data_IF_592934497142
#
_entry.id   IF_592934497142
#
_cell.length_a   1.000
_cell.length_b   1.000
_cell.length_c   1.000
_cell.angle_alpha   90.00
_cell.angle_beta   90.00
_cell.angle_gamma   90.00
#
_symmetry.space_group_name_H-M   'P 1'
#
loop_
_entity.id
_entity.type
_entity.pdbx_description
1 polymer ?
#
# COMPACT_ATOMS: atom_id res chain seq x y z
N UNK A 1 -24.73 -23.33 -10.15
CA UNK A 1 -25.06 -22.16 -9.83
C UNK A 1 -23.45 -22.26 -9.20
N UNK A 2 -22.56 -21.31 -10.24
CA UNK A 2 -21.75 -20.61 -10.09
C UNK A 2 -21.11 -19.79 -9.24
N UNK A 3 -21.37 -19.61 -8.00
CA UNK A 3 -21.00 -18.23 -7.18
C UNK A 3 -19.68 -17.81 -7.42
N UNK A 4 -19.63 -17.01 -8.01
CA UNK A 4 -18.41 -15.89 -8.34
C UNK A 4 -17.71 -15.96 -7.00
N UNK A 5 -16.73 -16.74 -6.83
CA UNK A 5 -15.99 -16.47 -5.69
C UNK A 5 -15.51 -14.82 -5.78
N UNK A 6 -16.02 -14.05 -5.36
CA UNK A 6 -15.87 -12.72 -4.90
C UNK A 6 -14.77 -12.90 -3.69
N UNK A 7 -13.42 -12.08 -4.34
CA UNK A 7 -12.19 -12.03 -3.60
C UNK A 7 -13.07 -11.42 -2.32
N UNK A 8 -13.00 -11.85 -0.92
CA UNK A 8 -13.28 -11.73 0.34
C UNK A 8 -11.65 -10.78 0.54
N UNK A 9 -11.96 -9.40 0.48
CA UNK A 9 -11.18 -8.39 1.18
C UNK A 9 -12.05 -8.16 2.93
N UNK A 10 -10.54 -8.68 3.62
CA UNK A 10 -11.23 -8.71 5.16
C UNK A 10 -10.01 -6.92 5.54
N UNK A 11 -10.87 -6.46 6.21
CA UNK A 11 -10.11 -5.32 7.06
C UNK A 11 -10.04 -5.48 8.37
N UNK A 12 -8.79 -4.75 8.83
CA UNK A 12 -8.30 -4.97 10.31
C UNK A 12 -8.22 -4.07 11.04
N UNK A 13 -7.90 -3.25 12.14
CA UNK A 13 -7.41 -1.94 12.84
C UNK A 13 -7.18 -2.30 13.92
N UNK A 14 -5.73 -2.42 13.99
CA UNK A 14 -4.92 -2.98 15.33
C UNK A 14 -4.21 -1.74 15.86
N UNK A 15 -3.71 -2.29 17.16
CA UNK A 15 -2.67 -1.45 17.94
C UNK A 15 -1.57 -1.76 18.10
N UNK A 16 -1.58 -3.81 17.72
CA UNK A 16 -0.52 -4.43 18.12
C UNK A 16 -0.81 -5.91 17.32
N UNK A 17 0.48 -6.56 17.50
CA UNK A 17 0.64 -7.77 16.53
C UNK A 17 -0.61 -9.02 17.72
N UNK A 18 -0.28 -8.50 18.98
CA UNK A 18 -1.92 -9.46 19.61
C UNK A 18 -3.18 -9.12 19.28
N UNK A 19 -3.62 -7.93 19.58
CA UNK A 19 -4.59 -7.85 18.70
C UNK A 19 -5.12 -8.31 17.52
N UNK A 20 -3.97 -8.31 16.19
CA UNK A 20 -4.62 -9.07 15.43
C UNK A 20 -4.29 -10.39 15.48
N UNK A 21 -3.50 -10.74 16.23
CA UNK A 21 -3.79 -12.58 16.46
C UNK A 21 -4.88 -13.12 17.00
N UNK A 22 -5.29 -12.26 17.97
CA UNK A 22 -6.64 -12.22 18.49
C UNK A 22 -8.02 -12.37 17.45
N UNK A 23 -7.26 -11.07 16.42
CA UNK A 23 -8.63 -10.76 15.39
C UNK A 23 -8.99 -12.21 14.39
N UNK A 24 -7.61 -13.02 14.49
CA UNK A 24 -7.09 -13.51 12.93
C UNK A 24 -7.64 -15.08 13.60
N UNK A 25 -8.24 -15.73 15.08
CA UNK A 25 -8.20 -16.45 15.96
C UNK A 25 -9.61 -16.73 15.19
N UNK A 26 -10.60 -16.71 14.82
CA UNK A 26 -11.96 -17.18 14.24
C UNK A 26 -11.98 -17.65 12.96
N UNK A 27 -11.08 -16.46 11.69
CA UNK A 27 -10.37 -17.08 10.96
C UNK A 27 -9.81 -18.40 10.91
N UNK A 28 -9.15 -18.83 11.67
CA UNK A 28 -8.12 -19.51 11.78
C UNK A 28 -8.28 -21.76 11.77
N UNK A 29 -9.98 -21.56 11.86
CA UNK A 29 -10.92 -22.98 11.93
C UNK A 29 -11.53 -22.73 10.52
N UNK A 30 -11.33 -21.54 9.92
CA UNK A 30 -11.98 -21.86 8.50
C UNK A 30 -11.07 -22.24 7.65
N UNK A 31 -11.56 -23.93 7.04
CA UNK A 31 -10.84 -24.80 5.98
C UNK A 31 -10.29 -23.21 4.68
N UNK A 32 -9.06 -23.83 4.27
CA UNK A 32 -8.56 -23.32 3.29
C UNK A 32 -9.17 -22.44 2.16
N UNK A 33 -9.61 -21.60 2.32
CA UNK A 33 -11.41 -20.65 1.80
C UNK A 33 -9.64 -20.02 0.03
N UNK A 34 -10.30 -19.89 -0.85
CA UNK A 34 -9.50 -19.15 -1.99
C UNK A 34 -8.92 -17.69 -1.66
N UNK A 35 -8.15 -17.81 -2.14
CA UNK A 35 -6.89 -16.28 -1.88
C UNK A 35 -8.31 -15.33 -0.76
N UNK A 36 -7.75 -14.70 0.41
CA UNK A 36 -8.08 -14.23 1.50
C UNK A 36 -6.74 -13.09 1.31
N UNK A 37 -7.63 -11.58 0.95
CA UNK A 37 -7.13 -10.85 0.76
C UNK A 37 -7.20 -9.38 2.21
N UNK A 38 -6.31 -9.28 2.55
CA UNK A 38 -6.10 -8.19 3.97
C UNK A 38 -5.56 -6.57 3.67
N UNK A 39 -6.38 -5.89 4.41
CA UNK A 39 -6.41 -4.67 4.44
C UNK A 39 -6.04 -3.98 6.01
N UNK A 40 -4.93 -3.54 6.40
CA UNK A 40 -4.34 -3.76 7.92
C UNK A 40 -4.54 -1.64 8.12
N UNK A 41 -5.49 -1.56 8.86
CA UNK A 41 -4.95 0.02 9.62
C UNK A 41 -4.50 0.07 10.84
N UNK A 42 -3.27 0.30 10.86
CA UNK A 42 -2.57 0.27 12.43
C UNK A 42 -2.44 1.67 12.65
N UNK A 43 -3.05 1.83 14.05
CA UNK A 43 -3.01 2.84 14.97
C UNK A 43 -2.07 2.23 16.11
N UNK A 44 -1.62 3.22 17.34
CA UNK A 44 -0.88 3.13 18.19
C UNK A 44 0.91 4.02 18.11
N UNK A 45 1.67 3.45 19.16
CA UNK A 45 2.97 4.14 19.44
C UNK A 45 3.79 3.84 18.59
N UNK A 46 3.08 2.48 17.91
CA UNK A 46 4.43 1.68 16.72
C UNK A 46 4.27 2.03 15.19
N UNK A 47 3.58 3.39 15.12
CA UNK A 47 3.05 4.00 13.84
C UNK A 47 3.12 5.43 14.20
N UNK A 48 4.04 5.76 13.54
CA UNK A 48 4.62 7.38 13.13
C UNK A 48 3.12 8.05 12.39
N UNK A 49 2.25 8.96 12.42
CA UNK A 49 1.81 9.56 11.38
C UNK A 49 2.02 11.17 12.15
N UNK A 50 2.60 11.81 10.61
CA UNK A 50 2.75 13.27 10.62
C UNK A 50 2.83 14.53 9.17
N UNK A 51 2.56 15.18 9.74
CA UNK A 51 2.38 16.21 8.32
C UNK A 51 3.89 17.13 8.31
N UNK A 52 4.37 17.29 7.27
CA UNK A 52 5.57 17.44 6.82
C UNK A 52 5.65 18.89 6.26
N UNK A 53 6.85 20.30 5.99
CA UNK A 53 6.82 21.12 5.35
C UNK A 53 8.28 21.27 4.76
N UNK A 54 8.83 21.28 3.51
CA UNK A 54 10.24 20.67 3.35
C UNK A 54 10.18 21.95 2.08
N UNK A 55 11.37 22.19 1.98
CA UNK A 55 11.20 22.93 0.69
C UNK A 55 11.74 22.14 -0.53
N UNK A 56 11.58 22.77 -1.48
CA UNK A 56 11.12 22.24 -2.55
C UNK A 56 12.41 21.62 -2.81
N UNK A 57 12.07 19.81 -2.95
CA UNK A 57 12.95 18.89 -2.63
C UNK A 57 12.80 17.67 -3.78
N UNK A 58 13.78 17.15 -4.77
CA UNK A 58 13.50 16.28 -5.22
C UNK A 58 12.42 14.46 -4.25
N UNK A 59 12.05 14.22 -5.45
CA UNK A 59 11.12 13.03 -4.24
C UNK A 59 11.89 11.91 -3.70
N UNK A 60 13.20 11.46 -3.82
CA UNK A 60 14.34 11.16 -3.31
C UNK A 60 14.96 12.21 -2.10
N UNK A 61 14.96 13.22 -1.97
CA UNK A 61 15.31 13.82 -0.66
C UNK A 61 14.23 14.02 -0.01
N UNK A 62 12.98 14.27 -0.48
CA UNK A 62 11.96 14.40 0.49
C UNK A 62 12.03 13.15 1.43
N UNK A 63 12.10 12.34 0.76
CA UNK A 63 12.23 10.35 1.46
C UNK A 63 13.19 10.72 2.79
N UNK A 64 14.50 11.26 2.28
CA UNK A 64 15.53 10.80 3.41
C UNK A 64 15.36 12.10 4.39
N UNK A 65 14.85 13.22 4.30
CA UNK A 65 14.15 13.95 5.38
C UNK A 65 13.71 13.15 6.22
N UNK A 66 12.50 12.82 5.68
CA UNK A 66 11.47 12.40 6.49
C UNK A 66 12.03 10.94 7.24
N UNK A 67 12.81 10.22 6.94
CA UNK A 67 13.46 9.09 7.36
C UNK A 67 14.62 9.67 8.47
N UNK A 68 15.05 10.58 8.43
CA UNK A 68 15.75 11.70 9.39
C UNK A 68 14.92 11.85 10.76
N UNK A 69 13.61 12.33 10.48
CA UNK A 69 12.61 12.59 11.38
C UNK A 69 12.28 11.57 12.16
N UNK A 70 11.84 10.19 11.49
CA UNK A 70 11.72 8.82 11.44
C UNK A 70 12.34 8.57 12.59
N UNK A 71 13.66 8.63 12.00
CA UNK A 71 15.24 8.02 13.19
C UNK A 71 14.90 8.89 14.27
N UNK A 72 14.48 10.27 14.27
CA UNK A 72 14.63 10.78 15.70
C UNK A 72 13.96 10.52 16.68
N UNK A 73 12.35 10.22 16.11
CA UNK A 73 11.37 9.44 17.23
C UNK A 73 11.75 8.10 17.25
N UNK A 74 11.71 6.78 16.62
CA UNK A 74 11.95 5.88 17.17
C UNK A 74 13.57 5.64 17.38
N UNK A 75 14.73 6.21 17.61
CA UNK A 75 16.03 5.77 17.79
C UNK A 75 16.67 4.64 17.08
N UNK A 76 15.88 4.44 15.95
CA UNK A 76 16.55 3.10 15.25
C UNK A 76 17.65 4.04 13.77
N UNK A 77 18.31 2.85 13.57
CA UNK A 77 18.61 3.32 11.86
C UNK A 77 17.98 3.34 10.46
N UNK A 78 18.47 4.45 9.81
CA UNK A 78 17.33 4.73 8.75
C UNK A 78 16.83 3.33 7.76
N UNK A 79 17.95 2.66 8.15
CA UNK A 79 17.43 1.03 7.00
C UNK A 79 16.35 0.47 8.04
N UNK A 80 15.98 0.49 9.60
CA UNK A 80 15.19 -0.03 9.67
C UNK A 80 13.92 0.58 9.79
N UNK A 81 13.64 1.64 9.17
CA UNK A 81 12.64 2.51 8.99
C UNK A 81 11.70 1.68 7.74
N UNK A 82 10.38 2.18 7.94
CA UNK A 82 9.56 1.20 6.39
C UNK A 82 9.03 3.19 6.60
N UNK A 83 8.87 3.70 5.81
CA UNK A 83 8.34 5.05 5.42
C UNK A 83 7.37 5.01 3.79
N UNK A 84 5.90 5.90 4.23
CA UNK A 84 5.95 6.08 3.02
C UNK A 84 4.88 7.91 3.16
N UNK A 85 5.05 8.40 2.13
CA UNK A 85 4.36 9.49 2.23
C UNK A 85 3.51 10.27 0.81
N UNK A 86 2.60 10.94 1.17
CA UNK A 86 1.87 11.63 0.03
C UNK A 86 2.54 12.98 0.16
N UNK A 87 2.79 14.04 -1.14
CA UNK A 87 2.53 15.66 -0.98
C UNK A 87 1.09 15.63 -1.34
N UNK A 88 0.31 16.63 -0.53
CA UNK A 88 -0.80 17.19 -0.72
C UNK A 88 -0.55 18.57 -1.48
N UNK A 89 0.11 19.49 -1.10
CA UNK A 89 0.08 20.85 -1.56
C UNK A 89 1.68 21.04 -2.04
N UNK A 90 2.26 21.74 -3.27
CA UNK A 90 3.55 21.87 -3.40
C UNK A 90 3.09 23.32 -4.35
N UNK A 91 4.19 24.42 -3.83
CA UNK A 91 4.76 25.75 -4.60
C UNK A 91 6.00 25.46 -4.75
N UNK A 92 6.37 27.07 -5.48
CA UNK A 92 7.24 26.92 -5.92
C UNK A 92 8.56 27.03 -4.07
N UNK A 93 8.40 27.50 -3.61
CA UNK A 93 9.41 27.32 -2.41
C UNK A 93 9.59 26.24 -1.38
N UNK A 94 7.93 25.55 -1.30
CA UNK A 94 8.01 24.66 -0.50
C UNK A 94 6.78 23.49 -0.77
N UNK A 95 7.35 21.87 -0.16
CA UNK A 95 6.46 21.11 -0.67
C UNK A 95 5.64 20.77 1.26
N UNK A 96 4.49 20.48 0.99
CA UNK A 96 3.28 19.70 2.26
C UNK A 96 3.06 18.85 2.09
N UNK A 97 2.95 18.07 3.06
CA UNK A 97 2.43 16.36 2.59
C UNK A 97 2.06 16.05 3.81
N UNK A 98 1.80 14.72 4.26
CA UNK A 98 1.52 13.58 5.28
C UNK A 98 2.44 12.26 4.95
N UNK A 99 2.70 12.24 5.88
CA UNK A 99 3.98 10.81 5.97
C UNK A 99 3.63 9.73 7.23
N UNK A 100 3.84 8.31 6.83
CA UNK A 100 3.50 7.48 7.80
C UNK A 100 4.98 6.96 8.03
N UNK A 101 5.53 6.01 9.13
CA UNK A 101 6.61 5.73 9.31
C UNK A 101 6.27 4.20 10.55
N UNK A 102 6.54 3.34 10.32
CA UNK A 102 7.06 2.34 11.37
C UNK A 102 8.16 1.52 11.47
N UNK A 103 8.40 1.03 12.63
CA UNK A 103 9.85 -0.06 12.18
C UNK A 103 9.56 -1.24 11.31
N UNK A 104 10.76 -1.26 10.28
CA UNK A 104 10.78 -2.89 9.65
C UNK A 104 10.18 -4.22 10.11
N UNK A 105 10.84 -4.16 11.68
CA UNK A 105 10.78 -5.53 12.41
C UNK A 105 9.28 -5.51 13.17
N UNK A 106 8.72 -4.22 12.87
CA UNK A 106 7.30 -4.28 13.56
C UNK A 106 6.01 -4.63 12.50
N UNK A 107 6.55 -4.15 11.41
CA UNK A 107 5.79 -4.37 9.96
C UNK A 107 6.24 -5.72 9.97
N UNK A 108 6.99 -6.41 9.70
CA UNK A 108 7.18 -7.57 9.06
C UNK A 108 6.87 -8.42 10.21
N UNK A 109 6.60 -8.61 11.87
CA UNK A 109 5.77 -9.19 12.65
C UNK A 109 4.02 -9.53 11.83
N UNK A 110 3.75 -7.95 11.45
CA UNK A 110 2.33 -8.28 11.11
C UNK A 110 2.18 -8.81 10.03
N UNK A 111 2.99 -9.01 9.09
CA UNK A 111 2.89 -9.35 7.36
C UNK A 111 2.91 -11.04 7.84
N UNK A 112 3.72 -11.13 8.86
CA UNK A 112 3.91 -13.22 9.38
C UNK A 112 3.05 -13.31 9.71
N UNK A 113 2.14 -12.87 10.78
CA UNK A 113 0.58 -12.64 10.85
C UNK A 113 0.03 -13.45 10.31
N UNK A 114 -0.36 -12.65 9.02
CA UNK A 114 -1.48 -12.43 8.23
C UNK A 114 -0.91 -13.22 7.44
N UNK A 115 0.14 -13.71 7.28
CA UNK A 115 0.53 -14.61 6.32
C UNK A 115 0.07 -16.22 6.75
N UNK A 116 0.61 -16.62 8.66
CA UNK A 116 0.02 -17.72 8.90
C UNK A 116 -1.49 -17.86 9.07
N UNK A 117 -1.86 -16.53 8.37
CA UNK A 117 -3.71 -16.94 8.53
C UNK A 117 -3.89 -17.35 7.30
N UNK A 118 -2.58 -17.50 6.37
CA UNK A 118 -3.25 -17.71 4.98
C UNK A 118 -3.94 -16.54 4.00
N UNK A 119 -3.39 -14.77 4.86
CA UNK A 119 -4.47 -13.49 4.37
C UNK A 119 -2.74 -12.79 2.97
N UNK A 120 -2.86 -12.45 2.62
CA UNK A 120 -2.08 -11.58 1.41
C UNK A 120 -2.59 -10.02 1.98
N UNK A 121 -1.51 -9.17 2.47
CA UNK A 121 -1.58 -8.01 2.96
C UNK A 121 -1.70 -7.22 1.14
N UNK A 122 -3.20 -6.81 0.78
CA UNK A 122 -3.31 -5.86 -0.05
C UNK A 122 -3.12 -3.99 0.33
N UNK A 123 -3.19 -3.66 1.50
CA UNK A 123 -2.88 -2.18 2.01
C UNK A 123 -2.59 -2.43 3.79
N UNK A 124 -1.47 -1.98 3.99
CA UNK A 124 -0.94 -1.53 5.08
C UNK A 124 -0.77 -0.19 5.63
N UNK A 125 -1.46 0.49 6.49
CA UNK A 125 -1.78 1.98 6.23
C UNK A 125 -1.96 2.41 8.12
N UNK A 126 -2.05 3.59 8.50
CA UNK A 126 -2.15 4.44 9.38
C UNK A 126 -3.98 4.41 9.53
N UNK A 127 -4.31 3.89 10.52
CA UNK A 127 -5.87 4.54 10.79
C UNK A 127 -6.31 5.42 10.41
N UNK A 128 -5.81 6.66 11.33
CA UNK A 128 -5.86 7.69 10.72
C UNK A 128 -5.92 7.98 9.71
N UNK A 129 -5.40 8.00 8.64
CA UNK A 129 -5.26 8.12 7.01
C UNK A 129 -6.00 7.42 6.50
N UNK A 130 -6.91 6.32 6.89
CA UNK A 130 -7.72 5.32 6.23
C UNK A 130 -9.01 6.40 6.87
N UNK A 131 -9.35 6.99 7.92
CA UNK A 131 -10.55 7.92 8.46
C UNK A 131 -10.30 8.50 7.80
N UNK A 132 -9.58 9.34 7.87
CA UNK A 132 -9.33 10.64 7.51
C UNK A 132 -9.53 10.76 5.09
N UNK A 133 -9.02 10.07 4.84
CA UNK A 133 -9.08 9.57 3.40
C UNK A 133 -11.10 9.30 3.22
N UNK A 134 -11.58 8.65 4.00
CA UNK A 134 -12.84 8.11 4.17
C UNK A 134 -14.01 9.51 4.06
N UNK A 135 -13.44 10.24 5.27
CA UNK A 135 -13.97 11.37 5.80
C UNK A 135 -14.14 12.46 4.06
N UNK A 136 -12.85 12.64 3.39
CA UNK A 136 -12.53 13.57 2.23
C UNK A 136 -13.10 13.15 1.37
N UNK A 137 -13.87 11.57 0.80
CA UNK A 137 -14.34 11.67 -0.20
C UNK A 137 -15.52 11.59 -0.10
N UNK A 138 -16.22 11.54 1.46
CA UNK A 138 -17.89 11.63 1.34
C UNK A 138 -18.42 13.31 1.19
N UNK A 139 -17.13 13.86 2.06
CA UNK A 139 -17.67 15.33 2.17
C UNK A 139 -17.36 16.60 0.51
N UNK A 140 -16.50 15.76 -0.13
CA UNK A 140 -15.66 16.24 -0.65
C UNK A 140 -15.15 17.75 -0.95
N UNK A 141 -14.76 17.95 0.60
CA UNK A 141 -14.13 18.58 0.96
C UNK A 141 -12.55 18.80 1.10
N UNK A 142 -12.17 19.03 -0.26
CA UNK A 142 -10.44 18.92 -0.68
C UNK A 142 -9.96 20.22 -0.44
N UNK A 143 -10.52 21.53 -0.65
CA UNK A 143 -10.74 22.67 -0.38
C UNK A 143 -11.17 23.34 0.17
N UNK A 144 -10.90 24.06 0.62
CA UNK A 144 -11.26 24.67 2.44
C UNK A 144 -10.89 24.75 3.42
N UNK A 145 -11.07 25.67 4.37
CA UNK A 145 -10.49 25.62 5.79
C UNK A 145 -11.27 24.50 6.57
N UNK A 146 -10.65 24.01 7.42
CA UNK A 146 -11.43 22.54 7.94
C UNK A 146 -10.54 22.33 9.16
N UNK A 147 -11.14 21.91 10.56
CA UNK A 147 -11.08 21.11 11.24
C UNK A 147 -12.21 19.73 11.44
N UNK A 148 -11.25 18.69 11.23
CA UNK A 148 -12.08 17.55 11.45
C UNK A 148 -11.78 17.20 12.83
N UNK A 149 -12.52 16.42 13.55
CA UNK A 149 -12.29 15.75 15.17
C UNK A 149 -12.57 14.14 15.16
N UNK A 150 -11.87 13.20 15.47
CA UNK A 150 -12.31 12.06 15.20
C UNK A 150 -12.46 11.06 16.08
N UNK A 151 -13.19 10.86 17.18
CA UNK A 151 -13.79 9.95 18.02
C UNK A 151 -13.28 8.60 17.55
N UNK A 152 -12.15 8.10 17.76
CA UNK A 152 -12.32 6.59 17.31
C UNK A 152 -12.48 5.54 18.21
N UNK A 153 -12.26 5.56 19.47
CA UNK A 153 -11.84 4.32 20.24
C UNK A 153 -11.85 5.69 21.83
N UNK A 154 -12.33 4.94 23.07
CA UNK A 154 -12.95 5.59 24.12
C UNK A 154 -11.86 6.75 24.81
N UNK A 155 -10.46 6.12 24.50
CA UNK A 155 -9.10 7.25 25.11
C UNK A 155 -8.60 8.09 23.78
N UNK A 156 -8.86 7.80 22.68
CA UNK A 156 -8.14 8.58 20.99
C UNK A 156 -8.98 8.89 20.55
N UNK A 157 -8.71 10.19 20.09
CA UNK A 157 -8.70 11.33 19.03
C UNK A 157 -7.95 11.28 18.30
N UNK A 158 -8.03 11.39 17.19
CA UNK A 158 -7.40 12.22 15.84
C UNK A 158 -8.06 13.47 15.41
N UNK A 159 -7.06 14.32 14.90
CA UNK A 159 -7.80 15.30 15.03
C UNK A 159 -6.51 15.96 13.49
N UNK A 160 -6.75 16.68 12.79
CA UNK A 160 -6.27 17.53 11.82
C UNK A 160 -7.17 18.58 11.21
N UNK A 161 -6.23 19.33 10.91
CA UNK A 161 -6.77 20.65 10.36
C UNK A 161 -6.01 20.79 9.28
N UNK A 162 -7.09 21.39 8.01
CA UNK A 162 -6.40 21.86 6.67
C UNK A 162 -7.18 23.20 6.41
N UNK A 163 -5.86 23.24 5.73
CA UNK A 163 -6.61 25.43 4.99
C UNK A 163 -6.47 25.01 3.43
N UNK A 164 -7.55 25.27 2.73
CA UNK A 164 -7.25 25.47 1.02
C UNK A 164 -5.83 24.04 0.29
N UNK A 165 -6.71 22.38 1.42
CA UNK A 165 -6.45 21.58 0.84
C UNK A 165 -4.67 21.04 1.36
N UNK A 166 -3.91 22.08 2.33
CA UNK A 166 -2.70 21.69 2.70
C UNK A 166 -3.45 21.31 4.23
N UNK A 167 -2.60 19.96 4.80
CA UNK A 167 -3.12 20.08 5.95
C UNK A 167 -1.66 20.19 7.02
N UNK A 168 -2.37 21.53 7.32
CA UNK A 168 -1.23 22.22 8.55
C UNK A 168 -1.06 21.26 9.97
N UNK A 169 -2.21 20.85 10.41
CA UNK A 169 -2.07 20.09 11.64
C UNK A 169 -2.33 18.75 11.54
N UNK A 170 -1.72 18.02 12.41
CA UNK A 170 -2.33 16.41 11.87
C UNK A 170 -1.77 15.35 13.31
N UNK A 171 -2.74 15.08 14.39
CA UNK A 171 -2.25 14.54 15.70
C UNK A 171 -2.71 13.66 16.33
N UNK A 172 -2.71 12.79 16.56
CA UNK A 172 -3.55 11.38 17.31
C UNK A 172 -3.44 11.99 19.48
N UNK A 173 -4.52 12.17 19.82
CA UNK A 173 -4.61 12.64 20.87
C UNK A 173 -5.15 11.47 21.84
N UNK A 174 -4.41 11.14 22.85
CA UNK A 174 -4.60 9.94 23.78
C UNK A 174 -5.21 10.70 25.23
N UNK A 175 -6.11 10.24 25.50
CA UNK A 175 -6.43 10.91 26.87
C UNK A 175 -7.11 10.10 28.14
N UNK A 176 -7.15 9.73 29.23
CA UNK A 176 -7.82 8.79 30.08
C UNK A 176 -8.84 9.09 30.95
N UNK A 177 -9.61 10.48 30.66
CA UNK A 177 -10.87 10.51 30.49
C UNK A 177 -11.51 11.67 30.00
N UNK A 178 -12.94 12.12 29.61
CA UNK A 178 -13.41 13.13 29.49
C UNK A 178 -12.79 14.70 29.39
N UNK A 179 -12.35 14.89 30.95
CA UNK A 179 -11.99 15.84 30.82
C UNK A 179 -10.57 16.41 30.56
N UNK A 180 -9.68 15.31 30.60
CA UNK A 180 -8.35 15.50 30.17
C UNK A 180 -8.76 15.79 28.64
N UNK A 181 -9.88 14.71 27.88
CA UNK A 181 -9.74 14.66 26.49
C UNK A 181 -10.00 16.26 26.23
N UNK A 182 -11.06 16.55 26.44
CA UNK A 182 -11.46 18.38 26.47
C UNK A 182 -9.85 19.00 26.19
N UNK A 183 -9.33 18.93 27.62
CA UNK A 183 -8.00 19.96 27.64
C UNK A 183 -7.18 19.72 26.51
N UNK A 184 -6.69 18.58 26.14
CA UNK A 184 -5.27 17.96 25.27
C UNK A 184 -6.27 18.91 23.51
N UNK A 185 -7.59 18.10 23.69
CA UNK A 185 -8.27 18.63 22.29
C UNK A 185 -7.76 19.77 21.89
N UNK A 186 -8.49 20.74 23.09
CA UNK A 186 -8.50 22.22 23.39
C UNK A 186 -6.84 22.93 23.26
N UNK A 187 -5.61 22.17 23.89
CA UNK A 187 -4.46 22.51 23.80
C UNK A 187 -4.07 22.37 22.53
N UNK A 188 -4.69 21.16 21.89
CA UNK A 188 -4.17 21.10 20.36
C UNK A 188 -4.47 21.74 19.10
N UNK A 189 -5.83 22.16 19.70
CA UNK A 189 -6.01 23.29 18.56
C UNK A 189 -5.79 25.01 18.79
N UNK A 190 -4.91 25.24 20.09
CA UNK A 190 -4.51 26.46 20.40
C UNK A 190 -3.27 26.36 19.65
N UNK A 191 -2.62 25.15 19.51
CA UNK A 191 -0.90 24.81 18.89
C UNK A 191 -1.08 24.45 17.31
N UNK A 192 -2.14 24.15 17.11
CA UNK A 192 -2.55 24.30 15.63
C UNK A 192 -2.53 25.74 15.30
N UNK A 193 -3.17 26.74 15.65
CA UNK A 193 -3.52 28.34 15.61
C UNK A 193 -2.32 28.95 15.80
N UNK A 194 -1.58 28.45 16.53
CA UNK A 194 -0.40 29.37 17.04
C UNK A 194 0.78 28.90 15.80
N UNK A 195 0.78 28.16 15.48
CA UNK A 195 1.89 27.40 13.89
C UNK A 195 1.29 28.17 12.63
N UNK A 196 0.29 28.21 12.37
CA UNK A 196 -0.90 28.47 11.67
C UNK A 196 -0.44 29.98 11.37
N UNK A 197 -0.02 30.73 9.85
CA UNK A 197 -0.88 32.20 9.67
C UNK A 197 -2.42 32.25 9.69
N UNK A 198 -3.05 31.14 9.73
CA UNK A 198 -4.39 31.11 9.78
C UNK A 198 -5.20 31.02 11.55
N UNK A 199 -5.06 32.27 11.73
CA UNK A 199 -5.98 32.00 13.34
C UNK A 199 -7.27 31.92 13.71
N UNK A 200 -8.43 31.61 12.19
CA UNK A 200 -9.52 30.74 12.53
C UNK A 200 -9.62 29.92 11.20
N UNK A 201 -10.74 28.82 12.23
CA UNK A 201 -10.61 28.08 11.64
C UNK A 201 -11.90 28.00 10.86
N UNK A 202 -12.41 27.96 9.31
CA UNK A 202 -13.63 27.48 8.94
C UNK A 202 -14.58 26.70 9.22
N UNK A 203 -14.92 25.71 9.04
CA UNK A 203 -15.86 24.23 9.07
C UNK A 203 -15.13 23.57 10.57
N UNK A 204 -16.06 22.96 11.40
CA UNK A 204 -15.89 21.96 12.75
C UNK A 204 -16.35 20.39 12.22
N UNK A 205 -15.80 19.48 12.04
CA UNK A 205 -16.29 18.27 11.29
C UNK A 205 -16.52 17.31 12.65
N UNK A 206 -17.17 17.08 13.81
CA UNK A 206 -16.82 15.90 14.25
C UNK A 206 -17.47 14.68 13.75
N UNK A 207 -16.76 13.61 14.07
CA UNK A 207 -16.86 12.05 13.34
C UNK A 207 -16.83 11.09 14.83
N UNK A 208 -17.04 9.82 14.55
CA UNK A 208 -17.21 8.91 16.01
C UNK A 208 -18.29 8.90 16.09
N UNK A 209 -18.36 7.73 17.51
CA UNK A 209 -19.43 7.87 18.34
C UNK A 209 -19.21 7.12 19.81
N UNK A 210 -18.37 7.45 20.77
CA UNK A 210 -17.78 7.63 21.85
C UNK A 210 -18.60 8.24 22.97
N UNK A 211 -19.16 7.81 24.07
CA UNK A 211 -19.75 7.99 25.41
C UNK A 211 -19.06 9.68 26.08
N UNK A 212 -19.96 10.52 25.65
CA UNK A 212 -19.17 11.81 26.02
C UNK A 212 -18.76 12.71 25.45
N UNK A 213 -18.13 12.47 24.26
CA UNK A 213 -17.77 13.04 23.18
C UNK A 213 -18.32 14.59 23.45
N UNK A 214 -20.00 14.92 23.44
CA UNK A 214 -20.69 15.88 22.75
C UNK A 214 -20.11 17.18 24.76
N UNK A 215 -19.33 16.28 25.30
CA UNK A 215 -19.33 17.33 26.46
C UNK A 215 -18.01 18.12 25.46
N UNK A 216 -16.75 17.37 25.35
CA UNK A 216 -15.88 18.18 24.32
C UNK A 216 -16.29 18.98 23.25
N UNK A 217 -17.10 18.67 22.33
CA UNK A 217 -18.02 18.95 20.90
C UNK A 217 -18.47 20.28 21.84
N UNK A 218 -19.50 20.45 22.98
CA UNK A 218 -20.35 21.47 23.34
C UNK A 218 -18.92 22.48 23.68
N UNK A 219 -18.06 22.58 24.50
CA UNK A 219 -17.07 23.03 24.77
C UNK A 219 -16.28 23.91 23.86
N UNK A 220 -16.26 23.28 23.01
CA UNK A 220 -15.33 23.91 21.66
C UNK A 220 -16.18 24.91 20.91
N UNK A 221 -17.43 24.11 20.59
CA UNK A 221 -18.64 25.31 20.33
C UNK A 221 -18.75 26.37 20.62
N UNK A 222 -18.40 26.57 22.14
CA UNK A 222 -18.47 27.47 22.82
C UNK A 222 -17.30 28.35 23.02
N UNK A 223 -16.18 27.69 23.07
CA UNK A 223 -14.94 28.43 23.09
C UNK A 223 -14.26 29.47 21.29
N UNK A 224 -14.72 28.26 20.42
CA UNK A 224 -14.65 28.80 19.35
C UNK A 224 -15.58 29.91 18.59
N UNK A 225 -16.75 29.73 19.37
CA UNK A 225 -18.02 29.83 18.57
C UNK A 225 -18.15 29.94 16.96
N UNK A 226 -18.42 28.56 16.93
CA UNK A 226 -18.11 27.75 15.84
C UNK A 226 -19.07 26.40 15.82
N UNK A 227 -20.15 26.38 14.65
CA UNK A 227 -21.04 25.20 14.44
C UNK A 227 -20.58 24.17 14.45
N UNK A 228 -20.26 22.97 15.19
CA UNK A 228 -19.90 21.71 15.10
C UNK A 228 -20.52 20.57 14.02
N UNK A 229 -20.12 20.49 12.91
CA UNK A 229 -21.07 19.37 12.08
C UNK A 229 -20.67 17.51 12.62
N UNK A 230 -21.64 17.49 12.95
CA UNK A 230 -21.45 15.73 13.20
C UNK A 230 -21.82 14.76 12.11
N UNK A 231 -20.65 13.82 12.41
CA UNK A 231 -20.64 12.90 11.19
C UNK A 231 -20.38 11.56 11.74
N UNK A 232 -22.31 10.51 11.14
CA UNK A 232 -21.69 9.14 11.75
C UNK A 232 -20.99 8.40 10.65
N UNK A 233 -20.06 7.88 11.72
CA UNK A 233 -18.80 6.86 11.13
C UNK A 233 -19.56 5.56 10.82
N UNK A 234 -20.89 5.18 11.39
CA UNK A 234 -21.40 3.66 10.87
C UNK A 234 -21.83 3.73 9.40
N UNK A 235 -22.36 5.14 8.81
CA UNK A 235 -22.76 4.54 7.86
C UNK A 235 -22.43 4.35 6.65
N UNK A 236 -21.11 3.69 6.23
CA UNK A 236 -20.69 3.69 5.32
C UNK A 236 -19.64 1.88 5.60
N UNK A 237 -20.16 0.86 5.63
CA UNK A 237 -19.90 -0.37 5.09
C UNK A 237 -19.38 -0.18 4.31
N UNK A 238 -19.71 0.60 3.06
CA UNK A 238 -19.04 0.83 1.74
C UNK A 238 -17.91 1.36 1.68
N UNK A 239 -16.89 1.10 1.87
CA UNK A 239 -15.33 1.28 1.51
C UNK A 239 -15.47 0.90 -0.31
N UNK A 240 -16.45 1.53 -0.89
CA UNK A 240 -16.78 1.15 -2.24
C UNK A 240 -15.56 0.56 -3.28
N UNK A 241 -15.56 -0.88 -3.06
CA UNK A 241 -14.41 -1.64 -4.21
C UNK A 241 -14.33 -0.89 -5.34
N UNK A 242 -13.18 0.37 -5.79
CA UNK A 242 -12.80 0.48 -6.97
C UNK A 242 -12.94 2.42 -6.73
N UNK A 243 -13.20 3.14 -5.82
CA UNK A 243 -12.89 4.34 -5.51
C UNK A 243 -11.58 4.28 -5.19
N UNK A 244 -10.65 5.39 -6.25
CA UNK A 244 -9.36 5.74 -5.67
C UNK A 244 -9.50 6.53 -4.51
N UNK A 245 -8.00 6.01 -3.55
CA UNK A 245 -8.00 6.34 -2.74
C UNK A 245 -7.66 8.23 -2.89
N UNK A 246 -8.11 9.10 -2.08
CA UNK A 246 -7.72 10.65 -1.85
C UNK A 246 -6.02 10.67 -1.29
N UNK A 247 -6.21 9.99 0.33
CA UNK A 247 -4.97 9.58 0.95
C UNK A 247 -4.22 8.44 0.27
N UNK A 248 -3.13 7.85 0.18
CA UNK A 248 -2.35 6.77 -0.62
C UNK A 248 -0.79 6.20 0.33
N UNK A 249 -0.50 7.01 1.11
CA UNK A 249 0.45 6.55 1.93
C UNK A 249 -0.14 4.57 2.48
N UNK A 250 1.14 3.99 1.91
CA UNK A 250 0.77 2.50 1.98
C UNK A 250 2.25 2.02 1.90
N UNK A 251 2.28 0.98 3.45
CA UNK A 251 3.50 0.17 3.87
C UNK A 251 4.06 -0.68 3.15
N UNK A 252 2.59 -1.66 2.35
CA UNK A 252 2.57 -2.88 1.94
C UNK A 252 3.95 -3.00 0.96
N UNK A 253 4.81 -1.95 0.23
CA UNK A 253 5.84 -2.01 -0.40
C UNK A 253 6.79 -2.09 0.36
N UNK A 254 7.58 -2.07 1.64
CA UNK A 254 7.78 -2.66 2.72
C UNK A 254 7.65 -3.95 3.14
N UNK A 255 6.77 -4.31 3.21
CA UNK A 255 6.66 -5.73 3.80
C UNK A 255 7.40 -6.72 3.53
N UNK A 256 8.45 -6.49 2.73
CA UNK A 256 9.51 -7.79 2.38
C UNK A 256 8.64 -8.79 1.38
N UNK A 257 7.39 -8.66 0.64
CA UNK A 257 6.96 -9.30 0.27
C UNK A 257 7.10 -9.23 -1.21
N UNK A 258 8.83 -9.68 -1.59
CA UNK A 258 9.23 -10.66 -2.33
C UNK A 258 9.14 -11.62 -2.43
N UNK A 259 8.37 -12.63 -1.32
CA UNK A 259 8.01 -13.80 -1.37
C UNK A 259 6.64 -14.79 -1.60
N UNK A 260 5.74 -13.84 -1.55
CA UNK A 260 4.82 -14.48 -2.32
C UNK A 260 4.88 -14.14 -4.02
N UNK A 261 5.26 -12.77 -4.52
CA UNK A 261 6.06 -12.53 -5.96
C UNK A 261 6.79 -13.53 -6.45
N UNK A 262 7.37 -14.11 -5.65
CA UNK A 262 8.73 -15.16 -5.51
C UNK A 262 7.83 -16.56 -5.77
N UNK A 263 6.86 -16.54 -4.44
CA UNK A 263 5.64 -17.86 -4.84
C UNK A 263 5.10 -17.68 -6.42
N UNK A 264 4.43 -16.91 -6.86
CA UNK A 264 3.66 -16.39 -8.02
C UNK A 264 5.00 -16.97 -8.94
N UNK A 265 5.84 -16.00 -9.28
CA UNK A 265 7.10 -16.19 -10.12
C UNK A 265 7.91 -17.55 -9.99
N UNK A 266 7.83 -17.78 -9.05
CA UNK A 266 8.51 -19.54 -9.32
C UNK A 266 7.39 -20.09 -9.87
N UNK A 267 5.83 -20.16 -9.28
CA UNK A 267 4.98 -21.18 -10.17
C UNK A 267 4.75 -20.77 -11.58
N UNK A 268 4.97 -19.51 -11.95
CA UNK A 268 5.36 -19.42 -13.39
C UNK A 268 6.39 -19.71 -14.20
N UNK A 269 7.84 -19.84 -13.60
CA UNK A 269 9.02 -20.25 -13.55
C UNK A 269 9.02 -21.48 -13.93
N UNK A 270 8.11 -22.55 -13.10
CA UNK A 270 7.96 -23.90 -12.54
C UNK A 270 7.03 -24.12 -14.18
N UNK A 271 6.08 -23.88 -13.99
CA UNK A 271 5.00 -24.43 -15.27
C UNK A 271 5.50 -23.74 -16.81
N UNK A 272 6.45 -22.48 -16.39
CA UNK A 272 7.05 -21.97 -18.00
C UNK A 272 8.07 -23.20 -18.42
N UNK A 273 8.92 -23.85 -17.63
CA UNK A 273 9.82 -24.63 -17.68
C UNK A 273 9.39 -26.05 -17.64
N UNK A 274 8.05 -26.71 -17.35
CA UNK A 274 7.40 -27.70 -17.15
C UNK A 274 7.02 -27.76 -19.19
N UNK A 275 6.51 -26.38 -19.45
CA UNK A 275 5.65 -26.31 -20.80
C UNK A 275 6.68 -26.47 -22.10
N UNK A 276 8.16 -26.02 -22.09
CA UNK A 276 9.11 -26.03 -22.54
C UNK A 276 9.91 -27.22 -22.40
N UNK A 277 10.23 -28.08 -21.27
CA UNK A 277 10.11 -29.74 -21.67
C UNK A 277 8.89 -30.64 -22.45
N UNK A 278 7.93 -30.20 -21.61
CA UNK A 278 6.43 -30.58 -22.89
C UNK A 278 7.09 -30.15 -23.95
N UNK A 279 7.28 -29.71 -24.70
CA UNK A 279 7.72 -29.06 -25.74
C UNK A 279 8.75 -29.67 -26.44
N UNK A 280 10.27 -29.80 -25.88
CA UNK A 280 10.99 -30.86 -26.12
C UNK A 280 11.07 -32.37 -26.29
N UNK A 281 9.91 -32.43 -25.50
CA UNK A 281 9.34 -34.01 -25.59
C UNK A 281 8.90 -34.02 -27.11
N UNK A 282 8.07 -33.30 -27.16
CA UNK A 282 6.80 -33.41 -28.10
C UNK A 282 7.26 -33.25 -29.46
N UNK A 283 8.66 -32.50 -30.09
CA UNK A 283 9.56 -32.03 -30.85
C UNK A 283 10.40 -32.95 -30.87
N UNK A 284 11.73 -34.41 -29.78
CA UNK A 284 11.90 -35.04 -30.07
C UNK A 284 10.93 -36.22 -30.68
N UNK A 285 9.86 -36.67 -29.86
CA UNK A 285 8.87 -37.27 -30.61
C UNK A 285 8.68 -37.84 -31.61
N UNK A 286 8.58 -36.28 -32.67
CA UNK A 286 8.23 -35.75 -33.80
C UNK A 286 9.04 -36.03 -34.97
N UNK A 287 10.36 -35.67 -33.99
CA UNK A 287 11.54 -36.26 -34.74
C UNK A 287 11.99 -37.90 -35.30
N UNK A 288 11.60 -38.33 -34.29
CA UNK A 288 11.82 -40.20 -33.95
C UNK A 288 11.01 -40.63 -34.94
N UNK A 289 9.56 -40.14 -34.92
CA UNK A 289 8.42 -40.52 -35.65
C UNK A 289 8.71 -39.92 -36.78
N UNK A 290 9.57 -38.89 -37.60
CA UNK A 290 9.98 -39.03 -38.91
C UNK A 290 11.31 -39.78 -39.91
N UNK A 291 12.03 -39.26 -38.47
CA UNK A 291 13.12 -40.28 -38.89
C UNK A 291 13.25 -42.04 -39.25
N UNK A 292 11.85 -42.49 -38.66
CA UNK A 292 11.10 -43.93 -38.73
C UNK A 292 10.60 -43.77 -40.44
N UNK A 293 10.79 -42.71 -41.19
CA UNK A 293 10.22 -42.45 -42.23
C UNK A 293 11.30 -42.28 -43.44
N UNK A 294 12.24 -41.79 -43.02
CA UNK A 294 13.88 -41.39 -43.38
C UNK A 294 14.45 -42.37 -43.87
N UNK A 295 14.16 -43.59 -43.55
CA UNK A 295 15.00 -44.96 -44.11
C UNK A 295 15.37 -45.60 -44.81
N UNK A 296 14.27 -44.80 -45.98
CA UNK A 296 14.61 -45.05 -47.69
C UNK A 296 14.99 -44.06 -48.32
N UNK A 297 15.65 -43.15 -47.66
CA UNK A 297 16.70 -42.27 -48.56
C UNK A 297 17.55 -43.04 -49.15
N UNK A 298 17.87 -43.23 -50.88
CA UNK A 298 18.83 -44.03 -50.79
C UNK A 298 19.95 -43.13 -51.12
N UNK A 299 20.99 -42.75 -49.78
CA UNK A 299 22.37 -42.43 -49.51
C UNK A 299 23.25 -43.60 -50.04
N UNK A 300 23.17 -44.15 -51.43
CA UNK A 300 24.28 -43.97 -51.91
C UNK A 300 24.46 -43.23 -52.86
N UNK A 301 25.16 -42.12 -52.41
CA UNK A 301 25.73 -40.96 -53.03
C UNK A 301 26.56 -42.00 -54.17
N UNK A 302 26.41 -41.90 -55.16
CA UNK A 302 27.77 -42.95 -56.14
C UNK A 302 28.41 -41.75 -56.30
N UNK A 303 29.68 -42.27 -56.44
CA UNK A 303 31.19 -41.65 -56.80
C UNK A 303 30.66 -41.16 -57.92
N UNK A 304 30.03 -41.21 -58.83
CA UNK A 304 29.68 -40.02 -60.16
C UNK A 304 29.11 -38.97 -59.37
N UNK A 305 28.13 -38.92 -58.69
CA UNK A 305 27.60 -37.59 -58.19
C UNK A 305 28.44 -36.57 -57.22
N UNK A 306 29.34 -37.32 -56.41
CA UNK A 306 30.30 -36.46 -55.90
C UNK A 306 31.12 -35.80 -57.30
N UNK A 307 31.83 -36.95 -58.29
CA UNK A 307 32.45 -36.21 -59.57
C UNK A 307 31.87 -34.98 -60.26
N UNK A 308 30.75 -34.87 -60.51
CA UNK A 308 29.40 -33.95 -61.31
C UNK A 308 29.82 -32.80 -60.38
N UNK A 309 29.35 -33.10 -58.52
CA UNK A 309 29.46 -31.78 -58.30
C UNK A 309 31.08 -31.37 -58.34
N UNK A 310 31.91 -31.79 -57.76
CA UNK A 310 33.10 -31.44 -58.15
C UNK A 310 33.56 -31.08 -59.09
N UNK A 311 33.22 -31.48 -60.42
CA UNK A 311 33.22 -30.74 -61.73
C UNK A 311 32.45 -29.62 -62.05
N UNK A 312 31.15 -29.38 -61.71
CA UNK A 312 30.32 -28.01 -60.78
C UNK A 312 30.63 -27.14 -60.32
N UNK A 313 31.54 -26.93 -59.14
CA UNK A 313 32.38 -26.89 -58.46
C UNK A 313 33.02 -25.92 -59.37
N UNK A 314 34.30 -26.29 -60.00
CA UNK A 314 35.35 -26.04 -60.79
C UNK A 314 35.10 -25.16 -61.84
N UNK A 315 33.65 -25.41 -62.20
CA UNK A 315 33.00 -24.28 -63.47
C UNK A 315 32.69 -23.30 -62.93
N UNK A 316 32.13 -23.30 -61.76
CA UNK A 316 31.91 -22.14 -60.95
C UNK A 316 32.75 -21.07 -60.46
N UNK A 317 34.01 -21.62 -60.22
CA UNK A 317 35.65 -21.32 -59.84
C UNK A 317 36.39 -20.48 -61.27
N UNK A 318 36.27 -21.33 -62.35
CA UNK A 318 36.73 -20.88 -63.32
C UNK A 318 35.91 -19.11 -63.69
N UNK A 319 34.49 -19.26 -64.10
CA UNK A 319 33.74 -18.59 -64.16
C UNK A 319 33.76 -17.49 -63.34
N UNK A 320 34.13 -17.20 -62.15
CA UNK A 320 34.59 -16.26 -61.08
C UNK A 320 35.82 -15.41 -61.25
N UNK A 321 36.85 -16.61 -62.06
CA UNK A 321 38.20 -15.90 -62.02
C UNK A 321 38.01 -15.15 -63.57
N UNK A 322 37.10 -15.31 -64.26
CA UNK A 322 37.34 -14.81 -65.73
C UNK A 322 36.63 -13.37 -66.21
N UNK A 323 36.08 -12.83 -64.75
CA UNK A 323 35.10 -11.90 -64.27
C UNK A 323 36.77 -10.72 -63.89
#
# INVERSE_FOLDING_TARGET
>A
MKQAIKNILLNFSVSSLQELEKALEPLANVKKQPACYASLDLYGPSVLVRQFTLVQLSPREIKNALILEAVEVFSLSPEEIAIDYQVLHSSPDKVNGIFVAIPKNILKGYVACLDKAGLTPVKIGANMISRLDRFLKKEKVWHGDFCLIDFYKDDIVNMAVFHEGNCGFLREIRYDNIAAGEREVAYSLKYACSRSSHKQFGDFYCMGDIEGKEKIVSSLEKDYSVRIKRYDARDNTDACPGAKPVLKPDLVKYSGSSWILWKAMSMFFNSAVILSFLIILFLSATLIKNNGTIKKFPYSVSKADYERAKAVQERINRASHAK
#
